data_IF_399115544787
#
_entry.id   IF_399115544787
#
_cell.length_a   1.000
_cell.length_b   1.000
_cell.length_c   1.000
_cell.angle_alpha   90.00
_cell.angle_beta   90.00
_cell.angle_gamma   90.00
#
_symmetry.space_group_name_H-M   'P 1'
#
loop_
_entity.id
_entity.type
_entity.pdbx_description
1 polymer ?
#
# COMPACT_ATOMS: atom_id res chain seq x y z
N UNK A 1 26.60 -12.54 18.20
CA UNK A 1 27.44 -12.80 18.93
C UNK A 1 27.43 -14.41 19.04
N UNK A 2 28.69 -14.88 19.18
CA UNK A 2 29.22 -16.16 19.54
C UNK A 2 30.12 -16.31 20.55
N UNK A 3 30.21 -17.17 21.10
CA UNK A 3 31.71 -17.34 22.66
C UNK A 3 32.82 -17.32 21.87
N UNK A 4 32.70 -16.97 20.58
CA UNK A 4 34.11 -16.96 19.86
C UNK A 4 34.60 -15.69 19.83
N UNK A 5 36.03 -15.46 19.86
CA UNK A 5 36.73 -13.87 19.64
C UNK A 5 36.58 -13.40 18.39
N UNK A 6 36.18 -11.87 18.01
CA UNK A 6 35.95 -11.37 17.33
C UNK A 6 36.93 -10.42 16.95
N UNK A 7 37.86 -10.06 16.14
CA UNK A 7 39.12 -9.22 15.88
C UNK A 7 38.67 -8.75 14.40
N UNK A 8 39.97 -7.64 14.52
CA UNK A 8 40.39 -6.86 13.16
C UNK A 8 39.09 -6.70 12.19
N UNK A 9 37.82 -5.69 13.01
CA UNK A 9 36.61 -5.67 11.93
C UNK A 9 36.86 -4.43 11.21
N UNK A 10 37.03 -4.49 10.07
CA UNK A 10 36.98 -3.93 8.68
C UNK A 10 35.51 -3.44 7.82
N UNK A 11 35.73 -2.34 7.87
CA UNK A 11 33.88 -1.73 7.47
C UNK A 11 34.59 -0.82 6.03
N UNK A 12 33.70 -0.80 4.57
CA UNK A 12 33.98 -0.01 3.38
C UNK A 12 33.77 1.67 4.16
N UNK A 13 33.99 2.27 2.99
CA UNK A 13 33.77 3.85 3.04
C UNK A 13 32.27 4.07 3.58
N UNK A 14 31.39 3.59 2.86
CA UNK A 14 29.97 3.30 2.65
C UNK A 14 29.46 2.64 3.66
N UNK A 15 30.27 1.66 5.06
CA UNK A 15 29.29 1.04 5.69
C UNK A 15 28.30 0.45 5.20
N UNK A 16 28.44 -0.80 4.01
CA UNK A 16 27.60 -1.42 3.59
C UNK A 16 28.21 -2.92 3.88
N UNK A 17 29.71 -2.96 3.58
CA UNK A 17 30.27 -4.38 3.34
C UNK A 17 31.77 -4.30 5.07
N UNK A 18 31.59 -5.24 4.66
CA UNK A 18 33.20 -5.20 5.89
C UNK A 18 33.94 -6.83 6.05
N UNK A 19 34.53 -7.07 6.90
CA UNK A 19 34.81 -8.33 7.14
C UNK A 19 35.99 -8.29 8.54
N UNK A 20 35.65 -9.28 9.30
CA UNK A 20 36.44 -9.56 10.52
C UNK A 20 36.49 -10.96 10.59
N UNK A 21 37.64 -11.26 11.52
CA UNK A 21 38.36 -12.62 11.53
C UNK A 21 37.82 -12.77 12.99
N UNK A 22 37.32 -14.06 13.04
CA UNK A 22 36.86 -14.98 13.95
C UNK A 22 37.40 -16.13 13.99
N UNK A 23 36.76 -16.64 15.49
CA UNK A 23 37.60 -18.59 15.95
C UNK A 23 36.07 -19.29 15.98
N UNK A 24 34.95 -18.34 15.78
CA UNK A 24 34.26 -19.15 15.77
C UNK A 24 33.27 -20.80 15.22
N UNK A 25 32.68 -21.06 15.75
CA UNK A 25 32.49 -22.92 15.15
C UNK A 25 32.31 -22.89 13.53
N UNK A 26 32.65 -23.72 12.99
CA UNK A 26 32.09 -23.95 11.60
C UNK A 26 33.18 -23.14 10.45
N UNK A 27 34.31 -22.94 11.17
CA UNK A 27 35.60 -22.43 10.30
C UNK A 27 36.10 -23.03 10.05
N UNK A 28 37.59 -23.32 8.96
CA UNK A 28 38.45 -24.04 8.48
C UNK A 28 39.96 -24.05 9.28
N UNK A 29 39.97 -23.14 10.58
CA UNK A 29 40.94 -23.21 11.24
C UNK A 29 40.75 -22.11 12.49
N UNK A 30 41.68 -22.03 12.92
CA UNK A 30 41.68 -21.51 14.51
C UNK A 30 41.25 -19.95 14.52
N UNK A 31 41.47 -19.14 13.69
CA UNK A 31 40.87 -17.48 12.95
C UNK A 31 40.58 -17.25 11.63
N UNK A 32 39.33 -17.76 11.03
CA UNK A 32 38.47 -17.42 9.90
C UNK A 32 38.54 -16.38 9.62
N UNK A 33 38.42 -15.44 8.25
CA UNK A 33 38.05 -14.31 7.55
C UNK A 33 36.85 -14.68 7.20
N UNK A 34 35.36 -13.27 8.23
CA UNK A 34 34.13 -13.87 7.86
C UNK A 34 34.03 -11.98 7.00
N UNK A 35 32.84 -12.32 5.88
CA UNK A 35 32.45 -10.74 5.06
C UNK A 35 31.08 -10.92 6.19
N UNK A 36 30.75 -9.75 6.07
CA UNK A 36 29.66 -9.21 5.79
C UNK A 36 28.78 -8.01 5.52
N UNK A 37 27.34 -8.32 4.94
CA UNK A 37 27.23 -6.87 4.38
C UNK A 37 25.63 -6.47 5.13
N UNK A 38 25.90 -5.33 5.04
CA UNK A 38 24.02 -4.54 5.89
C UNK A 38 23.52 -5.22 4.81
N UNK A 39 22.35 -5.52 5.38
CA UNK A 39 21.00 -5.90 4.62
C UNK A 39 20.21 -4.32 4.36
N UNK A 40 19.97 -4.08 3.02
CA UNK A 40 19.40 -2.99 2.03
C UNK A 40 17.92 -3.78 2.54
N UNK A 41 17.23 -2.92 3.53
CA UNK A 41 15.38 -2.88 3.33
C UNK A 41 15.00 -1.94 2.33
N UNK A 42 14.40 -2.13 0.97
CA UNK A 42 13.88 -1.89 0.33
C UNK A 42 12.42 -1.79 -0.33
N UNK A 43 11.38 -1.11 0.15
CA UNK A 43 9.91 -0.87 -0.22
C UNK A 43 9.98 -0.93 -1.70
N UNK A 44 9.19 -1.66 -2.38
CA UNK A 44 9.05 -1.79 -3.93
C UNK A 44 7.30 -1.84 -3.74
N UNK A 45 7.15 -0.51 -4.60
CA UNK A 45 5.08 -0.88 -5.20
C UNK A 45 5.19 -0.29 -6.42
N UNK A 46 3.57 -0.53 -6.50
CA UNK A 46 3.03 0.00 -7.97
C UNK A 46 1.53 0.88 -7.33
N UNK A 47 1.83 2.00 -7.76
CA UNK A 47 -0.13 2.47 -7.75
C UNK A 47 -0.71 2.19 -8.86
N UNK A 48 -1.99 1.72 -8.88
CA UNK A 48 -2.99 1.34 -9.63
C UNK A 48 -3.97 1.70 -9.69
N UNK A 49 -4.62 2.18 -11.09
CA UNK A 49 -6.53 2.47 -10.71
C UNK A 49 -6.90 1.50 -10.41
N UNK A 50 -8.07 2.35 -9.22
CA UNK A 50 -8.73 1.06 -8.58
C UNK A 50 -9.69 0.67 -8.96
N UNK A 51 -10.12 0.38 -10.07
CA UNK A 51 -11.27 0.26 -11.24
C UNK A 51 -10.99 -0.76 -12.27
N UNK A 52 -9.72 -0.34 -12.97
CA UNK A 52 -9.11 -0.97 -14.08
C UNK A 52 -7.83 -2.18 -13.53
N UNK A 53 -7.50 -1.77 -12.07
CA UNK A 53 -6.16 -2.36 -11.42
C UNK A 53 -4.97 -1.97 -12.76
N UNK A 54 -5.15 -1.51 -13.90
CA UNK A 54 -3.79 -0.67 -14.22
C UNK A 54 -3.00 0.14 -14.00
N UNK A 55 -1.60 0.21 -13.89
CA UNK A 55 -0.72 0.62 -13.64
C UNK A 55 -0.67 2.46 -14.29
N UNK A 56 -0.59 2.93 -12.85
CA UNK A 56 -0.46 4.34 -13.30
C UNK A 56 1.03 4.94 -13.60
N UNK A 57 1.16 5.86 -14.50
CA UNK A 57 2.96 6.31 -15.08
C UNK A 57 2.18 7.67 -14.11
N UNK A 58 3.60 8.40 -13.72
CA UNK A 58 3.80 9.20 -13.65
C UNK A 58 3.13 10.11 -12.36
N UNK A 59 2.25 9.64 -11.42
CA UNK A 59 1.80 9.61 -10.41
C UNK A 59 3.24 9.79 -9.30
N UNK A 60 2.60 10.51 -8.37
CA UNK A 60 3.92 11.46 -7.63
C UNK A 60 3.60 10.61 -6.12
N UNK A 61 4.78 9.60 -5.60
CA UNK A 61 4.47 8.88 -4.44
C UNK A 61 5.35 9.19 -3.66
N UNK A 62 4.70 9.89 -1.92
CA UNK A 62 5.81 10.51 -0.86
C UNK A 62 5.81 8.84 -0.03
N UNK A 63 7.05 9.18 0.80
CA UNK A 63 7.31 8.19 2.14
C UNK A 63 7.60 8.95 2.79
N UNK A 64 6.46 9.25 4.31
CA UNK A 64 6.26 9.92 5.40
C UNK A 64 6.86 9.10 6.02
N UNK A 65 7.36 9.74 7.30
CA UNK A 65 7.45 8.85 8.67
C UNK A 65 7.05 10.09 10.17
N UNK A 66 6.05 10.01 10.57
CA UNK A 66 5.50 10.34 11.55
C UNK A 66 4.68 11.95 10.76
N UNK A 67 4.08 11.66 9.94
CA UNK A 67 3.46 12.06 9.32
C UNK A 67 4.37 13.71 8.24
N UNK A 68 5.72 13.89 8.94
CA UNK A 68 7.16 14.35 7.50
C UNK A 68 7.64 13.50 6.82
N UNK A 69 7.50 14.24 5.42
CA UNK A 69 7.51 13.64 3.98
C UNK A 69 9.44 13.57 4.05
N UNK A 70 9.80 11.88 4.00
CA UNK A 70 11.34 11.73 3.77
C UNK A 70 11.64 11.40 2.38
N UNK A 71 10.86 11.52 1.48
CA UNK A 71 11.01 10.95 -0.12
C UNK A 71 10.05 10.97 -0.60
N UNK A 72 10.64 11.66 -2.17
CA UNK A 72 9.31 11.29 -3.29
C UNK A 72 9.95 10.58 -4.24
N UNK A 73 9.01 10.31 -4.80
CA UNK A 73 9.49 9.52 -6.15
C UNK A 73 8.42 9.58 -7.15
N UNK A 74 8.39 9.58 -8.67
CA UNK A 74 7.21 9.53 -9.81
C UNK A 74 7.47 8.17 -10.26
N UNK A 75 6.05 7.68 -10.35
CA UNK A 75 5.96 6.37 -11.08
C UNK A 75 6.71 6.20 -12.56
N UNK A 76 6.84 5.50 -12.08
CA UNK A 76 7.49 4.59 -13.76
C UNK A 76 6.26 4.32 -14.62
N UNK A 77 6.43 3.84 -16.37
CA UNK A 77 5.69 3.44 -17.23
C UNK A 77 4.80 1.99 -16.74
N UNK A 78 5.31 1.35 -15.62
CA UNK A 78 4.78 0.15 -14.77
C UNK A 78 4.32 0.90 -13.16
N UNK A 79 3.52 2.02 -13.35
CA UNK A 79 3.47 2.35 -12.14
C UNK A 79 4.28 1.97 -11.18
N UNK A 80 5.50 1.29 -11.35
CA UNK A 80 6.28 0.92 -10.16
C UNK A 80 7.40 2.32 -9.31
N UNK A 81 7.55 2.16 -8.29
CA UNK A 81 8.87 3.02 -7.72
C UNK A 81 9.16 2.28 -6.36
N UNK A 82 10.59 2.67 -5.41
CA UNK A 82 10.87 2.36 -5.03
C UNK A 82 11.63 3.04 -4.03
N UNK A 83 12.06 3.04 -2.30
CA UNK A 83 12.32 3.49 -1.44
C UNK A 83 13.27 2.58 -0.99
N UNK A 84 14.31 3.04 -0.52
CA UNK A 84 15.10 2.86 0.81
C UNK A 84 14.68 2.72 1.81
N UNK A 85 14.48 1.67 2.69
CA UNK A 85 13.69 1.95 4.16
C UNK A 85 14.27 1.63 4.93
N UNK A 86 14.24 1.93 6.26
CA UNK A 86 15.09 1.70 7.31
C UNK A 86 14.30 0.32 8.37
N UNK A 87 14.63 -0.94 8.82
CA UNK A 87 13.94 -1.43 9.28
C UNK A 87 13.65 -0.94 11.40
N UNK A 88 12.37 -1.11 11.41
CA UNK A 88 12.17 -0.60 13.22
C UNK A 88 11.09 0.41 12.80
N UNK A 89 10.41 1.06 11.91
CA UNK A 89 9.65 2.37 11.74
C UNK A 89 8.54 1.72 11.32
N UNK A 90 7.47 2.94 11.55
CA UNK A 90 6.51 2.95 10.60
C UNK A 90 6.41 4.07 9.49
N UNK A 91 5.40 3.59 8.68
CA UNK A 91 6.21 4.30 7.35
C UNK A 91 4.38 4.52 6.80
N UNK A 92 3.92 5.41 6.26
CA UNK A 92 3.16 5.94 5.44
C UNK A 92 3.61 6.15 4.01
N UNK A 93 2.72 5.47 2.96
CA UNK A 93 3.49 5.77 1.28
C UNK A 93 1.91 6.29 1.11
N UNK A 94 2.37 7.87 0.50
CA UNK A 94 0.81 8.46 -0.15
C UNK A 94 0.75 8.61 -1.67
N UNK A 95 -0.01 8.28 -2.65
CA UNK A 95 0.48 8.02 -4.18
C UNK A 95 -0.82 9.39 -4.49
N UNK A 96 -0.18 10.29 -5.40
CA UNK A 96 -1.01 11.17 -5.66
C UNK A 96 -1.05 11.08 -7.39
N UNK A 97 -1.90 11.74 -8.05
CA UNK A 97 -1.86 12.23 -9.27
C UNK A 97 -3.10 13.15 -10.02
N UNK A 98 -2.94 13.56 -10.84
CA UNK A 98 -3.61 15.20 -11.18
C UNK A 98 -5.54 13.86 -11.80
N UNK A 99 -6.34 14.93 -11.29
CA UNK A 99 -7.74 13.92 -11.59
C UNK A 99 -7.92 12.77 -11.13
N UNK A 100 -6.93 12.68 -10.15
CA UNK A 100 -6.96 11.14 -9.37
C UNK A 100 -7.64 12.16 -7.31
N UNK A 101 -7.73 11.08 -7.05
CA UNK A 101 -8.01 10.91 -5.23
C UNK A 101 -6.62 10.41 -4.40
N UNK A 102 -6.39 11.06 -3.55
CA UNK A 102 -5.03 10.19 -2.91
C UNK A 102 -5.49 8.94 -2.50
N UNK A 103 -4.50 8.44 -2.47
CA UNK A 103 -3.97 6.72 -1.64
C UNK A 103 -3.30 6.86 -0.98
N UNK A 104 -3.13 6.09 -0.05
CA UNK A 104 -2.31 6.03 1.01
C UNK A 104 -2.01 4.36 1.67
N UNK A 105 -1.25 4.20 2.48
CA UNK A 105 -0.70 2.80 2.91
C UNK A 105 0.23 3.11 4.14
N UNK A 106 -0.03 2.47 4.98
CA UNK A 106 0.66 2.61 6.37
C UNK A 106 1.30 1.47 6.52
N UNK A 107 2.56 1.02 7.03
CA UNK A 107 3.70 -0.01 5.96
C UNK A 107 4.35 -0.24 8.03
N UNK A 108 4.21 -1.03 8.40
CA UNK A 108 5.46 -1.20 9.39
C UNK A 108 6.79 -2.26 9.67
N UNK A 109 7.90 -1.68 9.80
CA UNK A 109 8.89 -2.59 9.75
C UNK A 109 9.52 -2.69 10.82
N UNK A 110 8.78 -2.82 12.02
CA UNK A 110 9.14 -3.23 13.60
C UNK A 110 9.00 -4.79 13.28
N UNK A 111 10.67 -5.48 14.37
CA UNK A 111 11.00 -6.44 14.06
C UNK A 111 10.85 -7.42 12.61
N UNK A 112 11.31 -6.37 11.72
CA UNK A 112 11.37 -6.70 10.25
C UNK A 112 12.93 -6.66 10.11
N UNK A 113 13.91 -7.77 9.44
CA UNK A 113 15.60 -7.32 9.09
C UNK A 113 16.03 -7.92 7.94
N UNK A 114 15.99 -7.03 6.96
CA UNK A 114 17.00 -7.49 5.57
C UNK A 114 15.67 -7.67 4.63
N UNK A 115 14.05 -7.22 4.82
CA UNK A 115 12.88 -7.32 3.82
C UNK A 115 12.78 -6.44 3.00
N UNK A 116 12.70 -7.10 1.76
CA UNK A 116 12.01 -6.42 0.71
C UNK A 116 10.40 -6.18 0.76
N UNK A 117 10.10 -5.20 0.69
CA UNK A 117 8.18 -5.08 1.15
C UNK A 117 7.24 -4.51 -0.17
N UNK A 118 6.83 -4.90 -0.34
CA UNK A 118 6.30 -4.77 -2.03
C UNK A 118 4.74 -4.03 -1.38
N UNK A 119 4.35 -3.14 -2.26
CA UNK A 119 3.10 -2.11 -1.51
C UNK A 119 2.21 -2.04 -3.17
N UNK A 120 1.55 -2.17 -2.86
CA UNK A 120 0.15 -1.74 -3.93
C UNK A 120 -0.72 -0.81 -3.37
N UNK A 121 -0.82 0.24 -4.37
CA UNK A 121 -1.69 1.73 -3.76
C UNK A 121 -2.38 1.88 -4.66
N UNK A 122 -3.78 1.78 -4.67
CA UNK A 122 -5.04 2.29 -5.32
C UNK A 122 -5.45 3.18 -5.63
N UNK A 123 -5.32 4.27 -6.41
CA UNK A 123 -5.58 5.79 -6.95
C UNK A 123 -6.49 5.44 -7.32
N UNK A 124 -8.35 6.31 -7.14
CA UNK A 124 -9.27 6.40 -7.91
C UNK A 124 -9.22 7.35 -8.61
N UNK A 125 -10.00 7.46 -10.20
CA UNK A 125 -10.42 8.53 -10.52
C UNK A 125 -10.97 9.83 -9.57
N UNK A 126 -10.63 11.18 -9.41
CA UNK A 126 -11.47 12.26 -9.22
C UNK A 126 -12.91 12.04 -8.72
N UNK A 127 -13.54 12.05 -7.60
CA UNK A 127 -14.96 11.62 -7.31
C UNK A 127 -15.91 10.60 -7.31
N UNK A 128 -14.81 9.46 -7.53
CA UNK A 128 -15.75 7.83 -7.28
C UNK A 128 -15.04 7.63 -6.21
N UNK A 129 -14.41 7.85 -5.80
CA UNK A 129 -14.34 7.56 -4.08
C UNK A 129 -15.24 8.17 -2.94
N UNK A 130 -15.87 9.05 -3.57
CA UNK A 130 -17.50 9.61 -3.01
C UNK A 130 -18.61 8.67 -3.79
N UNK A 131 -18.49 7.84 -4.45
CA UNK A 131 -19.66 7.44 -4.35
C UNK A 131 -20.14 6.06 -3.79
N UNK A 132 -21.10 6.32 -3.10
CA UNK A 132 -21.91 5.18 -1.69
C UNK A 132 -22.63 4.32 -2.55
N UNK A 133 -22.60 3.41 -2.52
CA UNK A 133 -23.60 2.15 -3.47
C UNK A 133 -24.38 2.42 -2.15
N UNK A 134 -26.02 2.72 -2.37
CA UNK A 134 -26.75 2.31 -1.66
C UNK A 134 -27.96 1.48 -2.24
N UNK A 135 -28.12 0.05 -1.83
CA UNK A 135 -28.58 -0.82 -2.44
C UNK A 135 -29.68 -1.28 -1.22
N UNK A 136 -31.39 -1.91 -2.23
CA UNK A 136 -31.99 -2.21 -1.34
C UNK A 136 -33.04 -3.45 -1.89
N UNK A 137 -33.85 -3.78 -1.15
CA UNK A 137 -35.43 -4.67 -1.43
C UNK A 137 -36.26 -4.24 -1.28
N UNK A 138 -37.02 -3.95 -2.02
CA UNK A 138 -38.70 -3.81 -2.25
C UNK A 138 -39.87 -5.14 -1.92
N UNK A 139 -40.28 -5.23 -1.28
CA UNK A 139 -41.23 -6.30 -0.94
C UNK A 139 -42.73 -6.07 -0.55
N UNK A 140 -43.39 -6.90 -0.83
CA UNK A 140 -45.16 -6.86 -0.07
C UNK A 140 -44.82 -7.06 1.43
N UNK A 141 -45.34 -6.43 2.38
CA UNK A 141 -45.13 -6.93 3.74
C UNK A 141 -46.19 -7.83 4.02
N UNK A 142 -47.01 -8.16 3.55
CA UNK A 142 -48.23 -9.46 3.59
C UNK A 142 -47.71 -10.45 2.89
N UNK A 143 -47.16 -10.64 1.61
CA UNK A 143 -47.28 -11.89 0.88
C UNK A 143 -45.09 -12.61 0.99
N UNK A 144 -44.50 -11.25 0.92
CA UNK A 144 -43.22 -11.53 1.20
C UNK A 144 -42.37 -11.30 -0.06
N UNK A 145 -43.53 -11.18 -0.92
CA UNK A 145 -43.08 -11.11 -2.26
C UNK A 145 -42.14 -10.21 -3.09
N UNK A 146 -41.04 -10.46 -3.56
CA UNK A 146 -40.71 -8.83 -4.08
C UNK A 146 -41.63 -8.16 -4.98
N UNK A 147 -41.70 -6.52 -5.03
CA UNK A 147 -42.18 -5.81 -5.87
C UNK A 147 -41.40 -5.49 -6.85
N UNK A 148 -41.46 -5.80 -8.20
CA UNK A 148 -41.27 -5.55 -9.61
C UNK A 148 -41.84 -3.94 -9.65
N UNK A 149 -40.71 -2.95 -10.58
CA UNK A 149 -41.74 -1.68 -11.27
C UNK A 149 -41.73 -0.78 -10.10
N UNK A 150 -41.52 -0.92 -8.91
CA UNK A 150 -41.60 0.12 -7.44
C UNK A 150 -40.40 1.45 -7.69
N UNK A 151 -40.90 2.34 -7.66
CA UNK A 151 -40.56 3.63 -8.07
C UNK A 151 -39.64 4.01 -6.49
N UNK A 152 -38.29 4.09 -6.17
CA UNK A 152 -37.41 4.69 -5.63
C UNK A 152 -36.71 5.70 -5.36
N UNK A 153 -36.84 6.78 -5.12
CA UNK A 153 -36.20 7.86 -5.09
C UNK A 153 -35.40 8.47 -4.01
N UNK A 154 -33.90 8.49 -4.08
CA UNK A 154 -32.65 8.77 -3.82
C UNK A 154 -32.59 10.12 -3.59
N UNK A 155 -32.54 11.48 -2.57
CA UNK A 155 -32.96 12.75 -2.39
C UNK A 155 -31.56 12.74 -1.89
N UNK A 156 -30.82 13.85 -2.21
CA UNK A 156 -29.53 14.53 -0.86
C UNK A 156 -30.14 15.64 -0.50
N UNK A 157 -30.50 15.75 0.88
CA UNK A 157 -31.15 16.41 2.01
C UNK A 157 -29.99 17.96 2.00
N UNK A 158 -28.85 17.69 1.44
CA UNK A 158 -28.42 19.58 1.39
C UNK A 158 -28.74 20.32 -0.13
N UNK A 159 -28.66 19.51 -1.18
CA UNK A 159 -28.76 19.98 -2.41
C UNK A 159 -30.08 19.71 -2.91
N UNK A 160 -30.84 18.99 -2.66
CA UNK A 160 -32.48 18.96 -3.52
C UNK A 160 -32.21 17.87 -4.22
N UNK A 161 -30.80 17.45 -4.52
CA UNK A 161 -31.10 16.48 -5.79
C UNK A 161 -31.56 15.64 -5.93
N UNK A 162 -32.41 14.69 -6.54
CA UNK A 162 -32.84 13.73 -6.99
C UNK A 162 -32.36 12.50 -8.10
N UNK A 163 -32.02 11.26 -7.20
CA UNK A 163 -32.13 9.94 -7.93
C UNK A 163 -32.62 8.75 -7.91
N UNK A 164 -33.89 8.74 -9.38
CA UNK A 164 -35.12 7.79 -9.22
C UNK A 164 -34.17 6.38 -10.06
N UNK A 165 -34.75 5.46 -8.76
CA UNK A 165 -34.25 4.01 -9.82
C UNK A 165 -35.64 2.97 -10.33
N UNK A 166 -36.07 2.17 -10.92
CA UNK A 166 -37.18 1.19 -10.79
C UNK A 166 -36.67 0.38 -10.50
N UNK A 167 -37.64 -0.73 -9.42
CA UNK A 167 -36.94 -1.76 -8.65
C UNK A 167 -36.80 -2.97 -10.36
N UNK A 168 -35.98 -3.58 -10.08
CA UNK A 168 -36.15 -5.00 -10.62
C UNK A 168 -37.13 -6.26 -10.21
N UNK A 169 -37.40 -7.32 -11.13
CA UNK A 169 -38.04 -8.50 -11.10
C UNK A 169 -38.01 -8.99 -9.56
N UNK A 170 -36.89 -8.96 -8.90
CA UNK A 170 -36.41 -9.35 -8.12
C UNK A 170 -36.50 -8.64 -6.79
N UNK A 171 -37.07 -7.16 -7.08
CA UNK A 171 -37.63 -6.26 -5.93
C UNK A 171 -35.96 -5.36 -5.76
N UNK A 172 -34.93 -5.80 -6.46
CA UNK A 172 -33.88 -4.92 -5.77
C UNK A 172 -33.98 -3.32 -6.61
N UNK A 173 -33.29 -2.67 -5.62
CA UNK A 173 -32.62 -1.40 -6.41
C UNK A 173 -31.14 -0.92 -6.08
N UNK A 174 -31.12 -0.04 -6.52
CA UNK A 174 -29.13 0.64 -6.12
C UNK A 174 -28.99 1.74 -7.19
N UNK A 175 -28.19 2.56 -5.80
CA UNK A 175 -27.75 3.54 -6.60
C UNK A 175 -26.19 3.79 -6.40
N UNK A 176 -25.49 4.70 -7.22
CA UNK A 176 -24.23 5.10 -7.16
C UNK A 176 -24.64 6.77 -7.36
#
# INVERSE_FOLDING_TARGET
NTNGDDFAFIIDEENEKGYFSSNRPGGKGNDDIYSFAKLKNIMTGVVVDCDTQEPIEDALVELKENGVVMQKRTTNKKGGFTFPISPGKDYEVVASKTDYDEGAQEISTIGMSGTQIEVKIPICPEGKNNQCLVTGLIYNSTSNEPVAGAIVTLTNSETNEEKVFTTKEDGTYEFY
#
